data_IF_209309173730
#
_entry.id   IF_209309173730
#
_cell.length_a   1.000
_cell.length_b   1.000
_cell.length_c   1.000
_cell.angle_alpha   90.00
_cell.angle_beta   90.00
_cell.angle_gamma   90.00
#
_symmetry.space_group_name_H-M   'P 1'
#
loop_
_entity.id
_entity.type
_entity.pdbx_description
1 polymer ?
#
# COMPACT_ATOMS: atom_id res chain seq x y z
N UNK A 1 2.75 -4.37 1.83
CA UNK A 1 1.90 -3.36 1.12
C UNK A 1 0.94 -3.15 2.49
N UNK A 2 1.31 -2.76 3.49
CA UNK A 2 0.74 -2.13 4.91
C UNK A 2 0.11 -0.88 4.49
N UNK A 3 1.12 0.18 4.29
CA UNK A 3 1.18 1.03 3.64
C UNK A 3 -0.09 1.59 2.79
N UNK A 4 -0.26 1.35 1.97
CA UNK A 4 -1.30 1.01 0.50
C UNK A 4 -2.40 0.59 0.87
N UNK A 5 -2.78 -0.13 2.10
CA UNK A 5 -3.49 -0.87 2.85
C UNK A 5 -4.86 0.26 3.54
N UNK A 6 -4.00 0.95 4.23
CA UNK A 6 -3.79 1.44 5.26
C UNK A 6 -4.33 3.39 4.61
N UNK A 7 -3.17 3.51 3.53
CA UNK A 7 -4.10 4.85 2.82
C UNK A 7 -5.19 4.62 2.35
N UNK A 8 -5.85 3.63 1.70
CA UNK A 8 -7.23 2.97 1.16
C UNK A 8 -8.25 2.99 2.51
N UNK A 9 -7.66 2.76 3.57
CA UNK A 9 -9.04 2.75 4.65
C UNK A 9 -9.21 4.27 5.07
N UNK A 10 -7.90 4.94 4.87
CA UNK A 10 -7.70 6.94 5.61
C UNK A 10 -8.96 6.96 4.76
N UNK A 11 -9.08 7.14 3.25
CA UNK A 11 -9.75 7.19 2.08
C UNK A 11 -11.07 6.73 2.38
N UNK A 12 -11.45 5.80 2.44
CA UNK A 12 -12.50 4.71 2.75
C UNK A 12 -13.08 5.41 4.10
N UNK A 13 -12.86 5.86 5.35
CA UNK A 13 -13.01 6.29 6.64
C UNK A 13 -13.45 7.84 6.31
N UNK A 14 -13.16 8.76 5.15
CA UNK A 14 -13.09 9.90 4.71
C UNK A 14 -12.59 10.96 6.07
N UNK A 15 -11.30 10.14 6.28
CA UNK A 15 -10.34 11.36 7.38
C UNK A 15 -9.45 12.05 6.65
N UNK A 16 -9.06 11.73 5.32
CA UNK A 16 -8.64 12.66 4.22
C UNK A 16 -9.00 12.26 2.84
N UNK A 17 -8.66 13.33 1.84
CA UNK A 17 -8.50 13.39 0.95
C UNK A 17 -7.50 12.57 0.14
N UNK A 18 -7.42 11.57 -1.09
CA UNK A 18 -6.37 11.04 -1.93
C UNK A 18 -4.89 12.09 -1.67
N UNK A 19 -5.25 13.41 -2.24
CA UNK A 19 -4.02 14.52 -2.30
C UNK A 19 -3.53 14.30 -0.96
N UNK A 20 -4.40 14.59 0.11
CA UNK A 20 -3.66 14.71 1.55
C UNK A 20 -2.73 13.77 1.95
N UNK A 21 -3.42 12.65 1.86
CA UNK A 21 -3.04 11.17 2.09
C UNK A 21 -1.60 11.11 1.54
N UNK A 22 -1.70 11.06 -0.07
CA UNK A 22 -0.26 11.33 -0.63
C UNK A 22 1.06 12.46 -0.69
N UNK A 23 0.53 13.90 -0.37
CA UNK A 23 0.96 14.41 0.26
C UNK A 23 1.55 14.14 1.69
N UNK A 24 0.83 14.27 2.40
CA UNK A 24 1.29 13.78 4.03
C UNK A 24 2.54 12.00 3.98
N UNK A 25 2.12 11.67 3.25
CA UNK A 25 2.88 10.18 3.31
C UNK A 25 4.49 11.03 2.42
N UNK A 26 4.32 11.73 1.41
CA UNK A 26 5.56 12.04 0.86
C UNK A 26 6.32 13.04 1.69
N UNK A 27 6.00 13.61 2.11
CA UNK A 27 6.18 15.53 3.48
C UNK A 27 6.69 14.58 4.21
N UNK A 28 5.91 13.49 4.89
CA UNK A 28 6.09 13.15 6.68
C UNK A 28 7.26 12.09 6.46
N UNK A 29 7.04 11.48 5.74
CA UNK A 29 7.64 10.27 5.70
C UNK A 29 8.91 9.64 4.54
N UNK A 30 9.19 11.13 3.77
CA UNK A 30 10.13 11.23 2.51
C UNK A 30 9.93 9.83 1.56
N UNK A 31 8.90 9.42 1.35
CA UNK A 31 8.51 8.62 0.34
C UNK A 31 8.33 9.37 -1.08
N UNK A 32 9.16 9.04 -1.66
CA UNK A 32 9.07 9.08 -3.21
C UNK A 32 7.87 9.64 -3.93
N UNK A 33 6.75 8.29 -3.84
CA UNK A 33 5.68 8.80 -4.30
C UNK A 33 4.16 8.17 -2.65
N UNK A 34 3.42 8.78 -3.40
CA UNK A 34 2.40 8.39 -2.33
C UNK A 34 1.96 7.02 -2.60
N UNK A 35 1.19 6.86 -1.18
CA UNK A 35 0.66 5.34 -1.18
C UNK A 35 -0.51 5.21 -2.11
N UNK A 36 -1.11 6.04 -2.74
CA UNK A 36 -1.98 6.06 -3.46
C UNK A 36 -2.18 6.40 -4.90
N UNK A 37 -0.98 7.18 -5.25
CA UNK A 37 -0.11 7.39 -6.20
C UNK A 37 0.56 6.22 -7.06
N UNK A 38 1.00 5.28 -6.32
CA UNK A 38 1.96 4.03 -5.75
C UNK A 38 0.90 3.15 -5.97
N UNK A 39 -0.49 3.25 -5.70
CA UNK A 39 -1.44 2.11 -6.25
C UNK A 39 -1.36 1.82 -7.48
N UNK A 40 -2.05 3.34 -8.21
CA UNK A 40 -2.25 3.82 -9.08
C UNK A 40 -1.17 3.41 -10.28
N UNK A 41 -0.08 3.81 -10.09
CA UNK A 41 0.80 3.39 -10.89
C UNK A 41 1.34 1.68 -11.17
N UNK A 42 1.41 0.81 -9.63
CA UNK A 42 1.41 -0.44 -10.24
C UNK A 42 0.20 -1.25 -10.59
N UNK A 43 -0.94 -0.69 -10.15
CA UNK A 43 -2.58 -1.51 -10.44
C UNK A 43 -2.84 -2.09 -9.40
N UNK A 44 -4.18 -1.69 -9.33
CA UNK A 44 -5.03 -2.53 -8.36
C UNK A 44 -5.19 -3.75 -7.72
N UNK A 45 -5.27 -4.16 -9.19
CA UNK A 45 -5.09 -6.28 -9.55
C UNK A 45 -3.93 -6.48 -8.91
N UNK A 46 -2.65 -5.93 -9.73
CA UNK A 46 -1.60 -6.15 -9.23
C UNK A 46 -1.28 -6.43 -7.42
N UNK A 47 -1.86 -5.13 -7.43
CA UNK A 47 -1.87 -5.07 -5.40
C UNK A 47 -2.47 -5.66 -4.76
N UNK A 48 -4.02 -6.12 -5.37
CA UNK A 48 -4.78 -6.94 -4.61
C UNK A 48 -3.92 -8.50 -4.99
N UNK A 49 -3.38 -8.91 -6.06
CA UNK A 49 -2.78 -10.40 -5.89
C UNK A 49 -1.24 -9.72 -4.63
N UNK A 50 -0.94 -8.55 -5.10
CA UNK A 50 0.19 -9.35 -3.93
C UNK A 50 -0.23 -9.46 -2.65
N UNK A 51 -1.30 -8.76 -2.07
CA UNK A 51 -1.83 -8.47 -1.00
C UNK A 51 -2.45 -10.19 -0.43
N UNK A 52 -3.43 -10.98 -0.76
CA UNK A 52 -3.18 -12.17 -0.94
C UNK A 52 -2.31 -13.11 -0.79
N UNK A 53 -0.78 -12.79 -1.80
CA UNK A 53 -0.05 -13.48 -1.52
C UNK A 53 0.52 -13.40 -0.09
N UNK A 54 0.79 -11.88 0.78
CA UNK A 54 1.06 -11.47 1.91
C UNK A 54 0.13 -11.81 3.07
N UNK A 55 -0.61 -12.10 2.95
CA UNK A 55 -2.18 -12.41 3.84
C UNK A 55 -2.10 -13.80 3.94
N UNK A 56 -2.01 -14.96 3.09
CA UNK A 56 -1.70 -15.89 3.21
C UNK A 56 -0.75 -16.48 4.62
N UNK A 57 -1.72 -17.05 5.56
CA UNK A 57 -0.80 -17.67 6.89
C UNK A 57 -0.05 -18.78 6.51
N UNK A 58 -0.26 -19.41 5.59
CA UNK A 58 0.78 -20.49 5.23
C UNK A 58 1.82 -20.28 4.33
N UNK A 59 2.28 -19.00 4.19
CA UNK A 59 3.21 -17.80 3.54
C UNK A 59 4.34 -17.07 4.55
N UNK A 60 3.32 -16.97 5.89
CA UNK A 60 3.55 -15.99 6.63
C UNK A 60 4.90 -16.77 7.41
N UNK A 61 6.30 -16.32 6.80
CA UNK A 61 7.32 -16.97 7.64
C UNK A 61 7.94 -18.13 7.35
N UNK A 62 7.67 -18.00 5.33
CA UNK A 62 8.58 -18.24 4.42
C UNK A 62 9.68 -17.33 4.57
N UNK A 63 11.12 -17.14 4.28
CA UNK A 63 11.78 -15.92 3.95
C UNK A 63 11.68 -16.15 2.28
N UNK A 64 11.65 -15.13 1.30
CA UNK A 64 11.87 -15.03 0.04
C UNK A 64 12.96 -16.33 -0.19
N UNK A 65 12.80 -17.07 -0.69
CA UNK A 65 14.01 -17.67 -1.37
C UNK A 65 14.38 -17.04 -2.41
N UNK A 66 15.79 -16.64 -2.28
CA UNK A 66 16.62 -16.41 -3.31
C UNK A 66 15.95 -16.31 -4.68
N UNK A 67 15.78 -15.10 -5.47
CA UNK A 67 16.32 -15.24 -6.66
C UNK A 67 17.59 -14.48 -6.79
#
# INVERSE_FOLDING_TARGET
>A
MLMINEAFHTLYTGVATKEDIDAGMKLGTNHPMGPLELADFIGLDVCLSIMKVLHNPAKRGQPSARL
#
